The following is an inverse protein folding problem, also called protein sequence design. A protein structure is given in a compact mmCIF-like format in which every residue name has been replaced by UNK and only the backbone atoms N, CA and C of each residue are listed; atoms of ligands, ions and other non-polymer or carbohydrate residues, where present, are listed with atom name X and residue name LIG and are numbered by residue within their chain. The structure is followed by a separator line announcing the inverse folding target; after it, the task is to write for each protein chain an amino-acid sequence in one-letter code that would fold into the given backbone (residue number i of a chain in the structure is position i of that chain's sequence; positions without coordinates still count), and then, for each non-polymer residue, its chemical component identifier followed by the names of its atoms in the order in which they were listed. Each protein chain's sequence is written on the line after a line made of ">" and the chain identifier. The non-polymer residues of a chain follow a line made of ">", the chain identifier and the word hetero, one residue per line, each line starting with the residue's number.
data_IF_384478317488
#
_entry.id   IF_384478317488
#
_cell.length_a   1.000
_cell.length_b   1.000
_cell.length_c   1.000
_cell.angle_alpha   90.00
_cell.angle_beta   90.00
_cell.angle_gamma   90.00
#
_symmetry.space_group_name_H-M   'P 1'
#
loop_
_entity.id
_entity.type
_entity.pdbx_description
1 polymer ?
#
# COMPACT_ATOMS: atom_id res chain seq x y z
N UNK A 1 -22.43 2.71 0.46
CA UNK A 1 -21.53 2.28 -0.04
C UNK A 1 -22.22 1.94 -1.60
N UNK A 2 -21.32 1.86 -2.98
CA UNK A 2 -21.44 1.33 -4.30
C UNK A 2 -20.45 0.20 -4.81
N UNK A 3 -21.37 -0.35 -5.68
CA UNK A 3 -20.47 -1.50 -5.71
C UNK A 3 -20.83 -1.96 -7.73
N UNK A 4 -19.78 -2.44 -8.35
CA UNK A 4 -19.73 -2.85 -9.71
C UNK A 4 -20.18 -4.54 -9.38
N UNK A 5 -20.78 -5.13 -10.07
CA UNK A 5 -20.43 -6.67 -10.00
C UNK A 5 -20.02 -7.48 -11.43
N UNK A 6 -19.01 -7.90 -11.66
CA UNK A 6 -18.53 -8.51 -13.00
C UNK A 6 -19.12 -9.99 -13.06
N UNK A 7 -19.42 -10.94 -14.06
CA UNK A 7 -19.75 -11.89 -14.30
C UNK A 7 -19.33 -12.21 -15.47
N UNK A 8 -18.50 -13.19 -15.22
CA UNK A 8 -17.81 -14.15 -16.65
C UNK A 8 -19.46 -14.29 -18.06
N UNK A 9 -19.44 -13.97 -19.25
CA UNK A 9 -20.00 -14.28 -20.16
C UNK A 9 -20.16 -16.08 -20.26
N UNK A 10 -18.71 -16.34 -20.05
CA UNK A 10 -18.69 -18.06 -20.00
C UNK A 10 -18.97 -19.16 -19.49
N UNK A 11 -19.32 -18.65 -17.91
CA UNK A 11 -19.09 -19.31 -17.20
C UNK A 11 -20.88 -18.98 -16.44
N UNK A 12 -21.93 -19.14 -16.48
CA UNK A 12 -23.01 -18.32 -15.90
C UNK A 12 -23.31 -18.54 -14.64
N UNK A 13 -22.33 -19.56 -13.74
CA UNK A 13 -22.34 -19.60 -12.40
C UNK A 13 -20.79 -20.27 -12.22
N UNK A 14 -20.33 -19.09 -11.57
CA UNK A 14 -18.82 -18.82 -11.12
C UNK A 14 -19.31 -19.15 -9.79
N UNK A 15 -18.17 -20.21 -9.23
CA UNK A 15 -18.39 -20.41 -7.68
C UNK A 15 -16.68 -19.82 -7.18
N UNK A 16 -16.29 -19.04 -7.51
CA UNK A 16 -15.29 -18.24 -7.04
C UNK A 16 -15.71 -16.68 -7.38
N UNK A 17 -15.49 -15.98 -5.93
CA UNK A 17 -15.75 -14.73 -6.26
C UNK A 17 -14.13 -13.54 -5.88
N UNK A 18 -14.11 -12.80 -6.46
CA UNK A 18 -13.14 -11.80 -5.65
C UNK A 18 -13.74 -10.89 -5.53
N UNK A 19 -13.15 -9.94 -4.11
CA UNK A 19 -13.56 -8.83 -3.63
C UNK A 19 -12.32 -7.71 -4.21
N UNK A 20 -12.95 -6.27 -4.62
CA UNK A 20 -11.58 -5.70 -5.14
C UNK A 20 -12.22 -4.51 -4.31
N UNK A 21 -11.07 -3.62 -3.84
CA UNK A 21 -11.72 -2.12 -3.31
C UNK A 21 -10.18 -1.34 -3.03
N UNK A 22 -10.38 -0.12 -2.88
CA UNK A 22 -9.09 0.78 -2.78
C UNK A 22 -9.74 1.54 -1.79
N UNK A 23 -8.84 2.11 -0.98
CA UNK A 23 -9.00 2.75 0.68
C UNK A 23 -9.83 4.20 0.49
N UNK A 24 -9.64 4.79 -0.21
CA UNK A 24 -9.86 6.25 -1.10
C UNK A 24 -9.74 6.74 -2.39
N UNK A 25 -9.90 5.66 -3.12
CA UNK A 25 -9.52 5.16 -4.90
C UNK A 25 -11.16 5.00 -5.13
N UNK A 26 -11.04 5.09 -6.28
CA UNK A 26 -12.36 5.13 -7.42
C UNK A 26 -12.49 3.48 -7.94
N UNK A 27 -12.09 2.24 -7.16
CA UNK A 27 -12.43 0.66 -7.56
C UNK A 27 -13.44 0.49 -8.53
N UNK A 28 -14.52 1.04 -8.80
CA UNK A 28 -16.13 0.46 -9.92
C UNK A 28 -15.56 0.18 -11.63
N UNK A 29 -14.00 0.21 -11.84
CA UNK A 29 -13.85 0.34 -13.25
C UNK A 29 -12.13 -0.42 -12.99
N UNK A 30 -11.95 -1.08 -11.94
CA UNK A 30 -10.64 -1.73 -11.87
C UNK A 30 -10.36 -2.64 -12.87
N UNK A 31 -9.27 -2.36 -13.47
CA UNK A 31 -8.72 -3.84 -14.89
C UNK A 31 -8.77 -5.07 -14.18
N UNK A 32 -8.67 -5.36 -12.79
CA UNK A 32 -8.76 -6.60 -12.13
C UNK A 32 -10.05 -7.47 -12.16
N UNK A 33 -11.03 -6.27 -11.78
CA UNK A 33 -12.42 -6.68 -11.90
C UNK A 33 -13.01 -7.59 -13.57
N UNK A 34 -12.34 -6.51 -14.16
CA UNK A 34 -12.43 -6.83 -15.94
C UNK A 34 -12.18 -8.28 -16.13
N UNK A 35 -10.63 -8.03 -15.96
CA UNK A 35 -9.24 -9.60 -16.17
C UNK A 35 -9.98 -11.02 -15.45
N UNK A 36 -10.67 -10.53 -13.98
CA UNK A 36 -11.09 -11.87 -13.76
C UNK A 36 -12.34 -12.24 -14.43
N UNK A 37 -13.21 -11.55 -14.36
CA UNK A 37 -14.25 -11.93 -15.31
C UNK A 37 -14.48 -12.26 -16.59
N UNK A 38 -13.30 -12.02 -17.58
CA UNK A 38 -12.76 -12.98 -18.18
C UNK A 38 -11.99 -14.06 -18.19
N UNK A 39 -11.66 -14.49 -16.88
CA UNK A 39 -10.86 -15.61 -16.62
C UNK A 39 -12.49 -16.42 -15.92
N UNK A 40 -13.12 -16.12 -16.09
CA UNK A 40 -14.24 -17.19 -15.08
C UNK A 40 -15.13 -16.93 -13.80
N UNK A 41 -14.29 -15.92 -13.53
CA UNK A 41 -14.55 -15.61 -11.96
C UNK A 41 -15.44 -14.51 -11.87
N UNK A 42 -16.78 -14.48 -10.61
CA UNK A 42 -17.30 -13.58 -10.32
C UNK A 42 -15.97 -12.40 -9.91
N UNK A 43 -16.45 -10.98 -10.26
CA UNK A 43 -15.39 -10.19 -9.62
C UNK A 43 -16.40 -9.11 -8.90
N UNK A 44 -16.44 -8.15 -7.36
CA UNK A 44 -17.12 -7.21 -7.03
C UNK A 44 -15.77 -6.00 -6.97
N UNK A 45 -15.89 -5.25 -7.32
CA UNK A 45 -15.57 -3.96 -7.07
C UNK A 45 -16.40 -2.83 -6.80
N UNK A 46 -16.08 -2.33 -5.41
CA UNK A 46 -16.70 -1.91 -4.86
C UNK A 46 -16.12 -0.14 -4.11
N UNK A 47 -16.65 1.11 -3.78
CA UNK A 47 -15.87 2.37 -3.06
C UNK A 47 -16.20 1.95 -1.73
N UNK A 48 -15.27 2.57 -1.17
CA UNK A 48 -15.33 2.50 0.34
C UNK A 48 -16.34 3.77 0.72
N UNK A 49 -16.56 3.76 2.00
CA UNK A 49 -17.14 5.12 2.63
C UNK A 49 -16.23 6.45 2.04
N UNK A 50 -15.08 6.68 2.47
CA UNK A 50 -13.82 7.39 1.95
C UNK A 50 -13.60 7.81 0.70
N UNK A 51 -14.10 6.96 -0.49
CA UNK A 51 -13.81 7.21 -1.94
C UNK A 51 -13.82 8.59 -2.21
N UNK A 52 -12.25 9.06 -2.11
CA UNK A 52 -12.16 10.92 -3.20
C UNK A 52 -11.39 11.48 -1.94
N UNK A 53 -11.80 11.14 -0.65
CA UNK A 53 -12.20 11.87 0.77
C UNK A 53 -11.00 11.01 1.82
N UNK A 54 -9.51 11.33 1.50
CA UNK A 54 -8.08 11.03 2.62
C UNK A 54 -8.24 11.90 3.55
N UNK A 55 -8.74 13.18 3.61
CA UNK A 55 -8.61 13.83 4.70
C UNK A 55 -9.45 13.48 5.90
N UNK A 56 -10.80 12.33 6.20
CA UNK A 56 -11.57 12.23 6.68
C UNK A 56 -11.98 10.67 7.17
N UNK A 57 -10.70 10.11 6.49
CA UNK A 57 -10.33 8.37 6.79
C UNK A 57 -10.45 8.09 8.32
N UNK A 58 -10.91 7.40 8.78
CA UNK A 58 -11.18 6.35 9.71
C UNK A 58 -10.89 5.36 9.63
N UNK A 59 -9.85 4.75 9.42
CA UNK A 59 -9.51 3.01 9.13
C UNK A 59 -10.09 2.13 9.78
N UNK A 60 -10.06 1.89 11.13
CA UNK A 60 -11.08 0.97 11.62
C UNK A 60 -12.20 0.68 11.17
N UNK A 61 -13.17 1.75 10.97
CA UNK A 61 -14.02 1.37 10.18
C UNK A 61 -14.50 1.11 8.56
N UNK A 62 -13.43 1.17 7.86
CA UNK A 62 -13.18 0.82 6.78
C UNK A 62 -13.79 -1.07 6.72
N UNK A 63 -12.89 -1.83 7.50
CA UNK A 63 -13.18 -3.20 7.96
C UNK A 63 -15.00 -3.43 7.68
N UNK A 64 -15.64 -2.48 7.76
CA UNK A 64 -17.01 -2.73 7.87
C UNK A 64 -17.76 -2.71 6.56
N UNK A 65 -16.81 -1.76 5.76
CA UNK A 65 -17.12 -1.50 3.88
C UNK A 65 -17.11 -2.95 3.59
N UNK A 66 -15.63 -3.33 3.79
CA UNK A 66 -15.61 -4.67 2.87
C UNK A 66 -15.99 -6.05 3.73
N UNK A 67 -17.21 -5.97 5.10
CA UNK A 67 -17.94 -6.85 5.53
C UNK A 67 -19.16 -6.73 4.54
N UNK A 68 -19.76 -5.80 4.46
CA UNK A 68 -21.14 -5.61 3.45
C UNK A 68 -20.67 -6.23 1.64
N UNK A 69 -19.78 -5.80 1.41
CA UNK A 69 -19.12 -6.70 0.31
C UNK A 69 -19.05 -8.26 0.43
N UNK A 70 -18.70 -8.99 1.27
CA UNK A 70 -18.40 -10.15 2.14
C UNK A 70 -19.99 -11.07 2.17
N UNK A 71 -20.53 -10.69 3.02
CA UNK A 71 -22.20 -10.63 3.60
C UNK A 71 -22.72 -10.70 2.05
N UNK A 72 -22.65 -10.03 1.18
CA UNK A 72 -23.29 -10.11 -0.71
C UNK A 72 -23.00 -10.52 -0.86
N UNK A 73 -22.00 -11.17 -0.97
CA UNK A 73 -20.72 -12.50 -1.96
C UNK A 73 -21.21 -13.90 -1.53
N UNK A 74 -21.66 -14.14 -0.29
CA UNK A 74 -21.07 -15.20 0.28
C UNK A 74 -22.86 -15.86 0.49
N UNK A 75 -23.77 -14.96 0.11
CA UNK A 75 -25.34 -15.28 -0.26
C UNK A 75 -25.55 -15.15 -1.46
N UNK A 76 -24.83 -15.39 -2.22
CA UNK A 76 -24.97 -15.30 -3.65
C UNK A 76 -25.30 -16.98 -4.05
N UNK A 77 -26.14 -17.47 -4.15
CA UNK A 77 -26.16 -19.25 -5.48
C UNK A 77 -25.09 -19.13 -6.06
N UNK A 78 -24.88 -20.16 -5.81
CA UNK A 78 -23.50 -20.66 -6.62
C UNK A 78 -21.85 -19.87 -5.91
N UNK A 79 -21.79 -19.32 -5.48
CA UNK A 79 -20.47 -18.97 -4.76
C UNK A 79 -20.31 -19.73 -3.70
N UNK A 80 -19.11 -20.69 -3.17
CA UNK A 80 -18.90 -21.21 -2.87
C UNK A 80 -17.08 -20.91 -1.83
N UNK A 81 -16.63 -19.60 -2.87
CA UNK A 81 -15.43 -19.08 -2.14
C UNK A 81 -15.28 -18.24 -2.34
N UNK A 82 -14.60 -16.96 -1.32
CA UNK A 82 -14.14 -15.79 -1.49
C UNK A 82 -12.82 -15.30 -1.61
N UNK A 83 -12.35 -14.60 -2.57
CA UNK A 83 -10.75 -14.11 -2.23
C UNK A 83 -11.02 -12.40 -2.36
N UNK A 84 -10.05 -11.96 -1.65
CA UNK A 84 -10.05 -11.07 -1.17
C UNK A 84 -8.55 -10.21 -2.01
N UNK A 85 -8.71 -9.20 -3.02
CA UNK A 85 -8.00 -8.92 -3.39
C UNK A 85 -7.50 -7.49 -3.34
N UNK A 86 -6.37 -6.85 -2.71
CA UNK A 86 -5.42 -6.31 -2.08
C UNK A 86 -4.54 -5.33 -2.99
N UNK A 87 -4.81 -4.59 -4.14
CA UNK A 87 -3.63 -3.92 -4.73
C UNK A 87 -3.28 -2.52 -4.36
N UNK A 88 -2.39 -2.00 -4.01
CA UNK A 88 -1.78 -0.45 -3.67
C UNK A 88 -1.92 -0.36 -2.39
N UNK A 89 -3.01 1.07 -2.39
CA UNK A 89 -3.73 1.31 -0.87
C UNK A 89 -5.41 0.37 -0.62
N UNK A 90 -5.50 -0.47 -1.45
CA UNK A 90 -6.15 -2.28 -1.26
C UNK A 90 -5.59 -3.00 -0.36
N UNK A 91 -4.67 -3.04 -0.55
CA UNK A 91 -3.34 -4.20 0.35
C UNK A 91 -3.75 -3.98 2.03
N UNK A 92 -3.72 -2.55 2.33
CA UNK A 92 -3.76 -2.57 4.01
C UNK A 92 -5.06 -2.71 4.22
N UNK A 93 -6.28 -2.52 3.24
CA UNK A 93 -7.68 -2.38 3.66
C UNK A 93 -8.04 -4.04 3.50
N UNK A 94 -7.48 -4.96 2.83
CA UNK A 94 -8.50 -6.13 2.48
C UNK A 94 -7.34 -6.93 3.46
N UNK A 95 -6.12 -6.64 4.07
CA UNK A 95 -5.52 -7.57 5.19
C UNK A 95 -6.17 -6.94 6.47
N UNK A 96 -6.40 -5.85 6.73
CA UNK A 96 -6.44 -5.40 7.55
C UNK A 96 -7.74 -6.28 8.05
N UNK A 97 -8.96 -6.19 7.13
CA UNK A 97 -9.88 -7.18 7.26
C UNK A 97 -9.82 -8.80 7.89
N UNK A 98 -9.12 -9.05 6.71
CA UNK A 98 -8.54 -10.26 7.09
C UNK A 98 -8.19 -10.84 8.40
N UNK A 99 -7.34 -9.95 8.94
CA UNK A 99 -6.40 -10.09 10.30
C UNK A 99 -7.44 -10.16 10.99
N UNK A 100 -8.24 -9.48 11.24
CA UNK A 100 -9.38 -8.71 12.36
C UNK A 100 -10.61 -10.27 11.87
N UNK A 101 -10.66 -10.75 10.77
CA UNK A 101 -11.55 -12.04 10.58
C UNK A 101 -11.15 -13.28 11.30
N UNK A 102 -9.87 -13.72 10.93
CA UNK A 102 -9.20 -14.50 11.74
C UNK A 102 -8.81 -14.74 12.85
N UNK A 103 -8.47 -13.70 13.24
CA UNK A 103 -7.49 -13.10 14.83
C UNK A 103 -8.51 -12.32 16.22
N UNK A 104 -9.57 -12.19 15.62
CA UNK A 104 -10.90 -11.22 16.08
C UNK A 104 -10.45 -10.03 15.94
N UNK A 105 -11.06 -8.74 16.93
CA UNK A 105 -10.74 -7.89 17.65
C UNK A 105 -9.13 -7.05 18.17
N UNK A 106 -8.66 -8.18 18.85
CA UNK A 106 -7.51 -8.18 19.46
C UNK A 106 -6.34 -8.08 18.60
N UNK A 107 -6.48 -8.04 17.06
CA UNK A 107 -5.61 -7.92 16.49
C UNK A 107 -5.17 -6.03 16.40
N UNK A 108 -6.38 -5.61 16.04
CA UNK A 108 -6.16 -4.31 15.97
C UNK A 108 -7.10 -3.32 17.12
N UNK A 109 -7.34 -3.84 18.48
CA UNK A 109 -7.17 -2.88 19.53
C UNK A 109 -5.79 -3.08 20.54
N UNK A 110 -5.39 -2.46 21.66
CA UNK A 110 -4.25 -2.39 22.37
C UNK A 110 -3.50 -1.58 22.75
N UNK A 111 -2.77 -1.15 23.92
CA UNK A 111 -1.91 0.04 23.71
C UNK A 111 -0.59 -0.16 23.11
N UNK A 112 -0.11 -0.68 22.25
CA UNK A 112 0.49 -0.51 21.02
C UNK A 112 -0.22 0.32 19.77
N UNK A 113 -1.29 0.40 19.75
CA UNK A 113 -2.01 1.38 18.68
C UNK A 113 -2.19 2.61 18.86
N UNK A 114 -2.03 3.31 17.64
CA UNK A 114 -1.79 4.58 18.13
C UNK A 114 -3.49 4.92 17.43
N UNK A 115 -4.44 4.28 17.07
CA UNK A 115 -5.77 4.00 16.86
C UNK A 115 -6.40 2.67 17.53
N UNK A 116 -7.65 2.73 18.20
CA UNK A 116 -7.81 1.17 18.58
C UNK A 116 -9.39 1.09 17.62
N UNK A 117 -9.43 -0.65 17.40
CA UNK A 117 -10.58 -0.46 17.03
C UNK A 117 -11.67 -0.71 17.95
N UNK A 118 -12.79 -0.89 17.44
CA UNK A 118 -13.80 -1.62 18.48
C UNK A 118 -14.68 -2.53 18.33
N UNK A 119 -15.48 -3.00 18.99
CA UNK A 119 -16.17 -4.35 18.97
C UNK A 119 -17.42 -4.67 17.76
N UNK A 120 -17.61 -3.51 17.29
CA UNK A 120 -18.02 -3.88 15.97
C UNK A 120 -17.45 -4.61 14.72
N UNK A 121 -16.53 -4.59 15.19
CA UNK A 121 -15.67 -5.83 13.87
C UNK A 121 -16.22 -7.23 14.53
N UNK A 122 -16.49 -7.16 15.72
CA UNK A 122 -16.40 -8.84 16.14
C UNK A 122 -17.06 -9.87 15.25
N UNK A 123 -16.73 -11.28 14.66
CA UNK A 123 -17.55 -11.59 14.00
C UNK A 123 -17.25 -11.80 12.44
N UNK A 124 -16.21 -11.27 11.99
CA UNK A 124 -16.32 -10.72 10.88
C UNK A 124 -15.64 -12.38 10.22
N UNK A 125 -16.56 -12.52 8.82
CA UNK A 125 -16.62 -13.68 8.00
C UNK A 125 -14.84 -14.10 6.92
N UNK A 126 -14.46 -14.76 7.38
CA UNK A 126 -12.73 -14.89 6.47
C UNK A 126 -13.11 -14.91 5.50
N UNK A 127 -11.99 -14.63 4.25
CA UNK A 127 -12.19 -14.75 2.91
C UNK A 127 -11.54 -16.57 3.06
N UNK A 128 -11.60 -17.05 1.88
CA UNK A 128 -10.90 -18.26 1.60
C UNK A 128 -9.48 -18.11 0.99
N UNK A 129 -9.09 -16.73 0.48
CA UNK A 129 -7.58 -16.39 0.08
C UNK A 129 -7.42 -15.55 -0.20
N UNK A 130 -6.39 -14.46 0.09
CA UNK A 130 -5.79 -13.38 -0.26
C UNK A 130 -4.77 -13.51 -1.58
N UNK A 131 -4.71 -12.33 -2.38
CA UNK A 131 -4.35 -12.19 -3.66
C UNK A 131 -3.78 -10.79 -3.07
N UNK A 132 -1.98 -10.31 -3.24
CA UNK A 132 -1.62 -8.94 -3.03
C UNK A 132 -1.03 -8.74 -4.47
N UNK A 133 -1.64 -8.49 -5.78
CA UNK A 133 -0.70 -7.70 -6.32
C UNK A 133 -0.27 -5.94 -6.40
N UNK A 134 1.10 -6.08 -6.27
CA UNK A 134 1.89 -4.58 -5.89
C UNK A 134 0.85 -4.16 -4.73
N UNK A 135 1.67 -4.93 -3.84
CA UNK A 135 0.94 -4.35 -2.33
C UNK A 135 1.95 -3.13 -1.50
N UNK A 136 1.17 -2.41 -0.82
CA UNK A 136 1.71 -0.79 -0.52
C UNK A 136 1.70 -2.08 0.97
N UNK A 137 3.53 -1.87 1.82
CA UNK A 137 3.69 -1.82 3.19
C UNK A 137 2.57 -1.79 3.98
N UNK A 138 2.26 -0.42 3.23
CA UNK A 138 1.08 0.46 4.61
C UNK A 138 1.25 1.76 4.50
N UNK A 139 -0.31 2.49 4.33
CA UNK A 139 -0.66 3.68 4.80
C UNK A 139 0.51 4.79 4.83
N UNK A 140 0.89 4.45 7.00
CA UNK A 140 1.77 5.26 7.33
C UNK A 140 3.24 5.06 7.14
N UNK A 141 3.54 3.60 6.66
CA UNK A 141 4.86 3.43 6.31
C UNK A 141 5.41 4.53 4.65
N UNK A 142 3.76 4.62 3.96
CA UNK A 142 3.84 5.34 2.18
C UNK A 142 4.37 6.61 2.95
N UNK A 143 3.82 7.38 4.26
CA UNK A 143 3.69 8.16 4.77
C UNK A 143 4.99 8.91 4.90
N UNK A 144 5.55 8.08 6.10
CA UNK A 144 6.78 7.82 6.25
C UNK A 144 7.83 7.94 5.45
N UNK A 145 7.74 7.52 4.42
CA UNK A 145 9.02 7.24 3.18
C UNK A 145 8.80 8.68 2.48
N UNK A 146 7.81 9.16 2.52
CA UNK A 146 7.16 10.85 1.66
C UNK A 146 7.69 12.02 2.50
N UNK A 147 7.58 12.04 3.80
CA UNK A 147 7.99 13.28 4.46
C UNK A 147 9.67 13.51 3.76
N UNK A 148 9.48 15.08 3.46
CA UNK A 148 10.86 15.59 3.28
C UNK A 148 11.47 16.04 4.72
N UNK A 149 12.57 15.59 5.10
CA UNK A 149 13.05 15.81 6.54
C UNK A 149 13.68 16.84 6.72
N UNK A 150 14.10 17.30 5.75
CA UNK A 150 15.45 18.71 5.41
C UNK A 150 14.50 19.63 5.58
N UNK A 151 13.45 19.59 5.82
CA UNK A 151 12.43 20.73 5.41
C UNK A 151 11.60 21.29 6.81
N UNK A 152 11.48 22.54 7.03
CA UNK A 152 10.83 23.31 8.62
C UNK A 152 10.11 24.35 7.83
N UNK A 153 9.35 24.80 8.91
CA UNK A 153 8.34 26.24 9.00
C UNK A 153 8.68 26.94 9.62
N UNK A 154 9.20 27.59 9.90
CA UNK A 154 9.22 28.80 11.06
C UNK A 154 9.11 30.50 10.62
N UNK A 155 8.13 30.96 11.39
CA UNK A 155 7.24 32.02 10.94
C UNK A 155 7.02 32.30 9.82
N UNK A 156 6.46 31.12 8.95
CA UNK A 156 6.15 31.28 7.75
C UNK A 156 6.93 31.22 6.50
N UNK A 157 8.10 30.82 6.95
CA UNK A 157 9.29 30.89 6.20
C UNK A 157 10.16 29.07 6.20
N UNK A 158 10.06 28.78 4.81
CA UNK A 158 10.58 27.22 4.28
C UNK A 158 12.08 27.46 4.84
N UNK A 159 12.87 26.63 5.76
CA UNK A 159 13.76 26.53 5.99
C UNK A 159 14.12 25.25 5.79
N UNK A 160 15.85 25.08 4.89
CA UNK A 160 16.17 23.43 4.49
C UNK A 160 17.49 23.56 5.03
N UNK A 161 17.54 21.96 5.48
CA UNK A 161 18.70 21.84 5.90
C UNK A 161 19.71 21.00 4.55
N UNK A 162 20.79 21.31 4.44
CA UNK A 162 21.06 20.77 3.22
C UNK A 162 21.67 19.79 3.63
N UNK A 163 22.14 19.11 4.59
CA UNK A 163 22.83 18.07 5.14
C UNK A 163 21.57 17.18 4.86
N UNK A 164 20.60 16.88 5.16
CA UNK A 164 19.29 16.17 4.74
C UNK A 164 18.15 16.38 3.45
N UNK A 165 18.84 17.86 2.48
CA UNK A 165 18.00 17.68 1.42
C UNK A 165 18.61 16.98 0.12
N UNK A 166 17.26 16.01 -0.04
CA UNK A 166 17.56 15.06 -1.15
C UNK A 166 17.16 15.06 -2.28
N UNK A 167 17.28 16.70 -2.81
CA UNK A 167 17.01 17.53 -4.08
C UNK A 167 18.38 18.41 -4.24
N UNK A 168 19.27 17.99 -3.11
CA UNK A 168 20.60 18.58 -3.12
C UNK A 168 21.64 17.80 -4.04
N UNK A 169 22.11 18.00 -5.10
CA UNK A 169 23.36 17.27 -5.76
C UNK A 169 24.74 16.69 -4.96
N UNK A 170 24.76 17.75 -3.64
CA UNK A 170 26.00 17.17 -3.25
C UNK A 170 25.63 15.32 -2.16
N UNK A 171 24.37 15.56 -2.11
CA UNK A 171 23.58 14.46 -1.57
C UNK A 171 23.15 13.37 -2.36
N UNK A 172 23.99 13.27 -3.39
CA UNK A 172 23.29 12.34 -5.17
C UNK A 172 22.67 12.86 -5.42
N UNK A 173 21.65 13.87 -5.57
CA UNK A 173 20.46 14.24 -6.12
C UNK A 173 20.99 14.24 -7.80
N UNK A 174 20.26 13.75 -8.77
CA UNK A 174 20.81 14.18 -10.64
C UNK A 174 19.19 14.72 -10.93
N UNK A 175 18.82 15.99 -11.29
CA UNK A 175 17.50 16.49 -12.00
C UNK A 175 17.24 15.90 -13.28
N UNK A 176 18.03 15.72 -13.91
CA UNK A 176 18.33 15.08 -15.28
C UNK A 176 18.16 13.25 -15.55
N UNK A 177 18.13 12.82 -14.23
CA UNK A 177 18.33 11.24 -14.47
C UNK A 177 18.24 10.39 -13.00
N UNK A 178 18.43 9.58 -12.83
CA UNK A 178 18.88 8.49 -11.27
C UNK A 178 19.38 9.34 -10.85
N UNK A 179 19.35 9.70 -9.82
CA UNK A 179 19.98 9.71 -8.28
C UNK A 179 21.25 8.68 -8.07
N UNK A 180 21.96 8.96 -7.56
CA UNK A 180 22.85 7.88 -6.36
C UNK A 180 22.99 8.37 -5.24
N UNK A 181 22.36 7.77 -4.20
CA UNK A 181 22.69 8.44 -2.69
C UNK A 181 23.41 7.28 -1.93
N UNK A 182 24.30 8.14 -1.57
CA UNK A 182 25.31 7.17 -0.54
C UNK A 182 24.58 6.61 0.62
N UNK A 183 25.26 5.03 1.21
CA UNK A 183 24.50 4.50 2.11
C UNK A 183 24.54 5.75 3.43
N UNK A 184 25.37 6.15 4.05
CA UNK A 184 25.50 7.46 4.61
C UNK A 184 24.73 8.33 4.55
N UNK A 185 24.23 8.88 3.41
CA UNK A 185 23.39 9.74 3.03
C UNK A 185 21.92 9.15 3.21
N UNK A 186 21.56 8.12 2.98
CA UNK A 186 19.59 7.13 3.32
C UNK A 186 20.15 6.51 4.54
N UNK A 187 21.23 5.91 5.71
CA UNK A 187 20.72 6.60 6.70
C UNK A 187 20.40 7.48 7.73
N UNK A 188 21.26 8.39 7.70
CA UNK A 188 20.82 9.69 8.05
C UNK A 188 19.49 10.41 8.03
N UNK A 189 18.88 10.46 6.49
CA UNK A 189 17.97 10.36 5.96
C UNK A 189 16.95 10.01 6.67
N UNK A 190 16.87 8.64 6.21
CA UNK A 190 16.24 7.80 7.22
C UNK A 190 15.50 7.59 8.51
N UNK A 191 16.66 7.91 9.16
CA UNK A 191 16.59 8.83 10.68
C UNK A 191 15.68 9.51 11.14
N UNK A 192 15.91 11.21 10.07
CA UNK A 192 15.23 11.84 10.12
C UNK A 192 13.91 12.15 9.72
N UNK A 193 13.31 11.30 8.62
CA UNK A 193 11.84 11.07 8.38
C UNK A 193 11.63 10.47 9.58
N UNK A 194 11.96 9.25 10.22
CA UNK A 194 11.24 8.74 11.49
C UNK A 194 10.93 9.66 12.49
N UNK A 195 12.09 10.89 12.79
CA UNK A 195 12.49 11.76 14.49
C UNK A 195 10.58 12.52 13.63
N UNK A 196 10.70 13.04 12.48
CA UNK A 196 10.09 14.16 11.87
C UNK A 196 8.32 13.57 12.22
N UNK A 197 8.22 11.86 11.45
CA UNK A 197 6.77 10.98 11.86
C UNK A 197 6.50 11.15 13.42
N UNK A 198 7.09 10.63 14.29
CA UNK A 198 7.02 10.84 15.98
C UNK A 198 6.98 11.67 16.33
N UNK A 199 7.51 12.52 16.26
CA UNK A 199 7.18 14.19 16.28
C UNK A 199 6.06 14.72 16.38
N UNK A 200 5.31 14.51 14.59
CA UNK A 200 4.20 15.02 14.26
C UNK A 200 2.67 14.04 15.09
N UNK A 201 3.16 12.58 15.38
CA UNK A 201 2.48 11.53 16.28
C UNK A 201 1.93 12.16 17.49
N UNK A 202 3.51 12.80 18.46
CA UNK A 202 3.61 13.18 19.61
C UNK A 202 2.42 14.43 19.36
N UNK A 203 2.63 15.58 18.58
CA UNK A 203 1.75 16.44 18.48
C UNK A 203 0.49 16.65 18.42
N UNK A 204 -0.08 15.33 17.27
CA UNK A 204 -1.23 14.88 17.05
C UNK A 204 -1.97 14.19 18.65
N UNK A 205 -1.55 13.48 19.04
CA UNK A 205 -1.65 13.25 20.63
C UNK A 205 -1.89 13.57 21.24
N UNK A 206 -0.66 15.01 21.75
CA UNK A 206 -1.52 15.85 22.45
C UNK A 206 -2.39 16.77 21.76
N UNK A 207 -2.67 17.34 21.01
CA UNK A 207 -4.22 17.79 20.30
C UNK A 207 -5.24 16.79 20.70
N UNK A 208 -5.66 15.93 20.50
CA UNK A 208 -6.58 14.78 20.77
C UNK A 208 -6.61 14.62 22.20
N UNK A 209 -5.68 14.69 23.51
CA UNK A 209 -6.03 15.15 24.70
C UNK A 209 -6.47 16.22 25.03
N UNK A 210 -6.03 17.25 24.65
CA UNK A 210 -6.87 18.67 24.48
C UNK A 210 -8.50 18.58 23.90
N UNK A 211 -8.40 18.04 22.58
CA UNK A 211 -10.08 17.94 22.52
C UNK A 211 -10.94 17.27 24.01
N UNK A 212 -10.24 16.08 23.70
CA UNK A 212 -11.28 14.98 24.63
C UNK A 212 -11.23 15.37 26.38
N UNK A 213 -10.29 16.66 26.79
CA UNK A 213 -10.29 17.25 28.19
C UNK A 213 -11.20 18.67 27.90
N UNK A 214 -11.84 18.87 26.64
CA UNK A 214 -12.42 20.46 26.01
C UNK A 214 -11.62 21.58 26.22
N UNK A 215 -10.29 21.36 26.38
CA UNK A 215 -9.56 22.56 26.40
C UNK A 215 -8.81 22.94 24.51
N UNK A 216 -9.60 22.54 23.87
CA UNK A 216 -9.59 22.92 22.53
C UNK A 216 -11.13 23.57 21.94
N UNK A 217 -10.94 24.60 20.78
CA UNK A 217 -12.15 24.86 20.20
C UNK A 217 -13.02 23.92 19.63
N UNK A 218 -12.11 23.21 18.78
CA UNK A 218 -13.23 22.24 18.57
C UNK A 218 -13.37 21.09 19.44
N UNK A 219 -14.64 20.34 19.84
CA UNK A 219 -15.44 19.10 20.34
C UNK A 219 -14.75 17.46 20.24
N UNK A 220 -14.37 17.36 18.87
CA UNK A 220 -14.29 16.01 18.05
C UNK A 220 -12.98 16.06 17.20
N UNK A 221 -12.72 17.07 15.98
CA UNK A 221 -11.57 17.04 15.56
C UNK A 221 -10.89 18.81 15.11
N UNK A 222 -9.59 18.55 14.73
CA UNK A 222 -9.06 19.27 14.03
C UNK A 222 -8.53 19.26 12.73
N UNK A 223 -8.07 20.21 12.19
CA UNK A 223 -7.19 20.37 11.10
C UNK A 223 -5.54 19.41 11.37
N UNK A 224 -4.86 18.69 10.70
CA UNK A 224 -3.72 18.55 10.56
C UNK A 224 -3.22 19.05 9.35
N UNK A 225 -2.00 19.79 9.17
CA UNK A 225 -1.39 19.62 8.02
C UNK A 225 -0.07 19.24 8.04
N UNK A 226 0.31 18.42 7.24
CA UNK A 226 1.87 17.71 6.91
C UNK A 226 2.63 18.18 5.69
N UNK A 227 3.05 18.86 5.98
CA UNK A 227 3.77 19.35 4.74
C UNK A 227 4.92 18.46 4.48
N UNK A 228 4.95 18.77 3.02
CA UNK A 228 5.75 18.00 2.26
C UNK A 228 6.11 16.30 2.28
N UNK A 229 4.97 15.96 1.96
CA UNK A 229 4.14 14.26 2.52
C UNK A 229 3.73 14.11 1.44
N UNK A 230 2.87 14.73 0.96
CA UNK A 230 1.56 14.15 -0.46
C UNK A 230 2.43 13.37 -1.56
N UNK A 231 1.52 12.27 -2.03
CA UNK A 231 2.26 11.81 -2.89
C UNK A 231 3.11 11.73 -4.18
N UNK A 232 2.42 12.95 -4.42
CA UNK A 232 2.91 14.01 -5.97
C UNK A 232 3.87 13.96 -5.87
N UNK A 233 4.76 14.65 -4.82
CA UNK A 233 5.77 15.34 -4.58
C UNK A 233 6.24 14.78 -3.34
N UNK A 234 6.49 13.21 -3.12
CA UNK A 234 6.65 12.76 -1.56
C UNK A 234 8.40 12.62 -2.46
N UNK A 235 8.97 12.70 -1.17
CA UNK A 235 10.63 13.17 -1.27
C UNK A 235 11.45 11.25 -0.56
N UNK A 236 10.76 10.70 -1.64
CA UNK A 236 11.18 9.19 -1.59
C UNK A 236 12.41 8.87 -2.36
N UNK A 237 13.29 8.52 -1.88
CA UNK A 237 15.20 8.32 -2.08
C UNK A 237 14.94 6.84 -3.50
N UNK A 238 13.94 6.05 -3.37
CA UNK A 238 14.06 4.79 -3.91
C UNK A 238 13.05 5.49 -5.46
N UNK A 239 12.61 6.59 -5.19
CA UNK A 239 11.60 7.49 -6.47
C UNK A 239 12.78 7.73 -7.48
N UNK A 240 14.19 8.57 -7.03
CA UNK A 240 15.07 8.73 -7.54
C UNK A 240 16.32 8.21 -8.03
N UNK A 241 16.41 7.34 -6.93
CA UNK A 241 17.65 6.21 -6.99
C UNK A 241 17.10 5.08 -7.25
N UNK A 242 17.45 4.10 -8.28
CA UNK A 242 16.63 3.19 -9.07
C UNK A 242 17.86 1.98 -8.40
N UNK A 243 18.97 1.99 -7.75
CA UNK A 243 20.06 0.82 -7.29
C UNK A 243 19.88 0.94 -6.24
N UNK A 244 18.60 1.33 -5.28
CA UNK A 244 18.53 0.78 -3.56
C UNK A 244 17.73 -0.42 -3.70
N UNK A 245 18.52 -1.41 -3.79
CA UNK A 245 18.41 -2.60 -3.23
C UNK A 245 17.29 -3.23 -2.26
N UNK A 246 17.10 -2.44 -1.32
CA UNK A 246 16.34 -2.50 0.15
C UNK A 246 14.61 -1.99 -0.62
N UNK A 247 14.73 -1.67 -1.83
CA UNK A 247 13.00 -1.54 -2.06
C UNK A 247 12.97 -1.93 -3.34
N UNK A 248 13.88 -2.03 -4.57
CA UNK A 248 13.98 -2.01 -5.89
C UNK A 248 14.71 -3.67 -6.23
N UNK A 249 15.00 -4.20 -5.17
CA UNK A 249 15.08 -5.97 -5.81
C UNK A 249 14.63 -6.70 -4.58
N UNK A 250 14.58 -7.97 -5.30
CA UNK A 250 14.35 -9.26 -4.16
C UNK A 250 16.17 -9.58 -3.75
N UNK A 251 16.21 -9.87 -2.17
CA UNK A 251 17.43 -10.19 -1.61
C UNK A 251 18.05 -11.77 -2.11
N UNK A 252 16.75 -12.46 -2.50
CA UNK A 252 17.20 -13.91 -3.04
C UNK A 252 16.91 -14.17 -4.30
N UNK A 253 17.04 -14.87 -5.08
CA UNK A 253 16.20 -15.80 -6.33
C UNK A 253 14.57 -16.01 -5.82
N UNK A 254 13.81 -15.39 -6.79
CA UNK A 254 12.38 -15.77 -6.45
C UNK A 254 12.04 -15.67 -8.29
N UNK A 255 10.63 -16.72 -8.20
CA UNK A 255 10.07 -16.58 -9.51
C UNK A 255 9.79 -15.27 -10.35
N UNK A 256 10.18 -15.44 -11.09
CA UNK A 256 10.32 -14.11 -12.09
C UNK A 256 9.47 -14.20 -13.46
N UNK A 257 8.19 -14.10 -13.42
CA UNK A 257 7.45 -14.24 -14.64
C UNK A 257 7.80 -13.80 -15.98
N UNK A 258 8.11 -14.12 -16.61
CA UNK A 258 8.74 -13.13 -17.93
C UNK A 258 7.78 -13.14 -19.10
N UNK A 259 7.72 -12.12 -19.90
CA UNK A 259 6.85 -11.80 -21.00
C UNK A 259 6.34 -12.85 -21.97
N UNK A 260 7.10 -13.73 -22.55
CA UNK A 260 6.78 -14.87 -22.81
C UNK A 260 5.99 -16.00 -22.05
N UNK A 261 5.93 -15.89 -21.13
CA UNK A 261 5.15 -16.65 -19.74
C UNK A 261 5.86 -17.45 -19.30
N UNK A 262 7.10 -17.54 -19.75
CA UNK A 262 7.94 -18.64 -18.91
C UNK A 262 8.01 -18.02 -17.52
N UNK A 263 8.66 -18.92 -16.18
CA UNK A 263 8.95 -18.83 -15.18
C UNK A 263 10.43 -19.03 -14.67
N UNK A 264 11.23 -17.99 -14.42
CA UNK A 264 12.33 -18.15 -14.35
C UNK A 264 12.66 -17.80 -12.79
N UNK A 265 13.85 -18.23 -11.84
CA UNK A 265 14.26 -18.18 -10.51
C UNK A 265 15.61 -17.22 -10.45
N UNK A 266 15.10 -15.82 -10.00
CA UNK A 266 16.54 -14.91 -10.51
C UNK A 266 15.88 -13.87 -9.24
N UNK A 267 17.61 -13.11 -8.96
CA UNK A 267 17.18 -11.74 -8.42
C UNK A 267 16.52 -10.73 -9.07
N UNK A 268 15.19 -10.24 -8.69
CA UNK A 268 14.28 -9.73 -9.24
C UNK A 268 14.87 -8.12 -9.75
N UNK A 269 15.12 -7.18 -10.34
CA UNK A 269 15.51 -6.14 -10.66
C UNK A 269 14.58 -5.22 -10.60
N UNK A 270 14.11 -4.24 -9.95
CA UNK A 270 12.70 -3.30 -10.67
C UNK A 270 13.54 -2.63 -12.08
N UNK A 271 12.55 -2.34 -13.22
CA UNK A 271 13.00 -1.46 -13.97
C UNK A 271 12.53 -0.03 -14.17
N UNK A 272 11.23 -0.03 -12.82
CA UNK A 272 10.78 1.57 -13.33
C UNK A 272 11.87 2.87 -13.17
N UNK A 273 11.52 3.87 -13.49
CA UNK A 273 12.28 5.13 -14.42
C UNK A 273 12.32 6.01 -13.26
N UNK A 274 13.19 6.75 -12.99
CA UNK A 274 13.20 7.73 -12.08
C UNK A 274 12.43 8.57 -12.27
N UNK A 275 12.21 9.72 -11.35
CA UNK A 275 11.05 10.79 -11.17
C UNK A 275 11.66 11.99 -10.71
N UNK A 276 12.73 12.43 -11.40
CA UNK A 276 13.42 13.75 -10.29
C UNK A 276 12.23 15.18 -10.39
N UNK A 277 11.56 14.84 -11.35
CA UNK A 277 10.57 16.09 -11.33
C UNK A 277 9.62 16.22 -10.20
N UNK A 278 9.64 15.52 -9.60
CA UNK A 278 8.84 15.51 -8.58
C UNK A 278 9.48 16.61 -7.32
N UNK A 279 10.32 16.84 -7.27
CA UNK A 279 11.63 17.60 -6.43
C UNK A 279 10.43 19.11 -6.76
N UNK A 280 10.12 19.11 -8.06
CA UNK A 280 9.60 20.89 -8.54
C UNK A 280 7.86 20.88 -7.55
N UNK A 281 7.54 19.60 -7.70
CA UNK A 281 6.44 19.69 -6.93
C UNK A 281 6.12 19.16 -4.94
N UNK A 282 6.99 18.59 -4.76
CA UNK A 282 7.80 18.67 -3.52
C UNK A 282 7.06 20.20 -2.30
N UNK A 283 7.92 21.35 -2.90
CA UNK A 283 7.82 22.31 -2.26
C UNK A 283 6.33 23.41 -2.43
N UNK A 284 5.08 22.30 -3.06
CA UNK A 284 3.91 23.16 -3.30
C UNK A 284 2.83 22.71 -2.64
N UNK A 285 2.55 23.57 -2.44
CA UNK A 285 1.30 23.17 -1.38
C UNK A 285 0.30 22.24 -2.06
N UNK A 286 -0.32 21.85 -3.02
CA UNK A 286 -1.14 21.19 -3.83
C UNK A 286 -0.82 19.59 -3.98
N UNK A 287 0.67 19.36 -4.36
CA UNK A 287 1.35 18.24 -4.54
C UNK A 287 2.47 17.74 -3.31
N UNK A 288 2.73 18.78 -2.67
CA UNK A 288 3.64 18.51 -1.33
C UNK A 288 2.57 18.37 0.34
N UNK A 289 1.21 19.16 0.13
CA UNK A 289 1.25 19.28 1.77
C UNK A 289 -0.22 17.92 1.64
N UNK A 290 -0.44 17.33 2.57
CA UNK A 290 -1.64 16.65 2.95
C UNK A 290 -2.27 17.42 3.97
N UNK A 291 -3.30 17.33 3.88
CA UNK A 291 -4.45 17.87 4.78
C UNK A 291 -5.30 16.76 5.24
N UNK A 292 -5.23 16.83 7.13
CA UNK A 292 -5.89 15.67 7.46
C UNK A 292 -6.39 15.94 8.63
N UNK A 293 -6.97 15.00 9.05
CA UNK A 293 -7.92 15.58 10.33
C UNK A 293 -7.18 14.42 11.14
N UNK A 294 -7.22 15.20 12.97
CA UNK A 294 -6.52 14.53 13.85
C UNK A 294 -6.55 12.91 14.04
N UNK A 295 -7.59 12.25 13.88
CA UNK A 295 -8.35 10.62 13.16
C UNK A 295 -7.52 10.14 11.86
N UNK A 296 -7.68 10.95 11.23
CA UNK A 296 -7.13 10.87 9.75
C UNK A 296 -5.96 10.07 9.56
N UNK A 297 -5.14 11.60 10.34
CA UNK A 297 -3.68 11.31 10.75
C UNK A 297 -3.01 9.80 11.13
N UNK A 298 -3.53 9.35 12.68
CA UNK A 298 -3.19 8.80 13.22
C UNK A 298 -3.59 7.27 12.97
N UNK A 299 -4.93 7.37 12.61
CA UNK A 299 -5.35 6.00 11.66
C UNK A 299 -4.97 5.36 10.51
N UNK A 300 -4.66 6.21 9.63
CA UNK A 300 -4.43 5.99 8.40
C UNK A 300 -2.72 6.59 7.79
N UNK A 301 -2.49 7.59 8.16
CA UNK A 301 -1.47 8.25 7.58
C UNK A 301 -0.11 8.22 8.28
N UNK A 302 0.05 7.85 9.61
CA UNK A 302 1.27 7.55 10.88
C UNK A 302 1.69 5.96 11.07
N UNK A 303 2.42 5.77 11.49
CA UNK A 303 3.84 4.90 12.07
C UNK A 303 4.19 4.96 12.65
N UNK A 304 4.91 4.40 13.88
CA UNK A 304 6.18 4.50 14.71
C UNK A 304 7.19 4.12 14.28
N UNK A 305 8.26 4.62 14.08
CA UNK A 305 9.60 4.00 13.67
C UNK A 305 10.77 4.62 14.16
N UNK A 306 11.84 3.81 14.33
CA UNK A 306 12.95 4.76 14.94
C UNK A 306 14.40 4.54 13.46
N UNK A 307 13.81 4.05 12.24
CA UNK A 307 14.64 3.96 11.24
C UNK A 307 13.97 3.80 10.10
N UNK A 308 13.61 4.56 9.18
CA UNK A 308 12.33 5.14 8.19
C UNK A 308 12.38 3.93 7.14
N UNK A 309 13.49 3.02 7.47
CA UNK A 309 13.52 1.42 6.56
C UNK A 309 13.94 0.30 7.38
N UNK A 310 14.46 0.10 8.62
CA UNK A 310 15.22 -1.15 9.12
C UNK A 310 14.25 -1.30 10.21
N UNK A 311 13.76 -0.15 11.24
CA UNK A 311 13.11 -0.28 12.50
C UNK A 311 11.64 0.29 12.36
N UNK A 312 10.51 0.34 11.58
CA UNK A 312 9.50 0.55 11.48
C UNK A 312 8.70 -0.38 12.46
N UNK A 313 7.95 -0.09 13.23
CA UNK A 313 7.03 -0.32 14.18
C UNK A 313 5.42 -0.50 13.73
N UNK A 314 5.84 -1.72 12.44
CA UNK A 314 4.52 -1.56 11.45
C UNK A 314 3.10 -2.36 12.44
N UNK A 315 3.01 -2.88 13.24
CA UNK A 315 2.13 -3.16 13.98
C UNK A 315 1.38 -1.59 14.72
N UNK A 316 2.19 -0.62 15.01
CA UNK A 316 1.70 0.49 15.80
C UNK A 316 0.32 1.11 15.08
N UNK A 317 0.37 1.01 14.03
CA UNK A 317 -0.77 1.35 13.17
C UNK A 317 -1.61 -0.12 12.50
N UNK A 318 -3.33 0.23 12.21
CA UNK A 318 -3.90 -0.75 12.02
C UNK A 318 -3.91 -0.08 9.78
N UNK A 319 -3.34 0.48 9.28
CA UNK A 319 -3.44 0.73 8.46
C UNK A 319 -1.93 0.20 7.39
N UNK A 320 -1.83 -1.48 8.15
CA UNK A 320 -0.53 -1.94 7.64
C UNK A 320 -0.71 -2.97 7.19
N UNK A 321 0.25 -3.44 5.61
CA UNK A 321 -0.38 -4.74 5.40
C UNK A 321 1.14 -5.73 5.65
N UNK A 322 2.28 -5.11 6.16
CA UNK A 322 3.28 -6.18 6.78
C UNK A 322 2.45 -6.79 8.21
N UNK A 323 2.15 -5.74 9.25
CA UNK A 323 1.54 -6.66 10.03
C UNK A 323 0.67 -7.30 9.99
N UNK A 324 -0.57 -6.94 9.57
CA UNK A 324 -1.88 -7.85 9.20
C UNK A 324 -0.95 -9.26 8.81
N UNK A 325 -0.19 -9.42 7.02
CA UNK A 325 0.18 -10.64 6.75
C UNK A 325 0.81 -11.28 7.47
N UNK A 326 1.33 -10.94 8.48
CA UNK A 326 1.85 -11.98 9.35
C UNK A 326 0.93 -12.78 10.32
N UNK A 327 -0.32 -11.62 10.43
CA UNK A 327 -1.51 -12.63 11.44
C UNK A 327 -2.43 -13.37 10.40
N UNK A 328 -2.51 -13.71 9.22
CA UNK A 328 -2.85 -14.26 8.21
C UNK A 328 -2.64 -15.87 7.69
N UNK A 329 -3.47 -16.70 8.08
CA UNK A 329 -2.89 -18.06 7.75
C UNK A 329 -4.01 -18.42 6.28
N UNK A 330 -4.67 -17.65 5.63
CA UNK A 330 -5.57 -18.22 4.39
C UNK A 330 -4.55 -17.91 3.34
N UNK A 331 -4.50 -19.27 2.37
CA UNK A 331 -4.08 -19.29 1.29
C UNK A 331 -3.90 -17.96 0.55
N UNK A 332 -2.47 -17.15 0.31
CA UNK A 332 -1.71 -16.12 -0.15
C UNK A 332 -0.86 -16.10 -1.24
N UNK A 333 -1.40 -15.23 -2.57
CA UNK A 333 -0.60 -14.94 -3.46
C UNK A 333 0.04 -13.53 -3.35
N UNK A 334 1.62 -12.91 -3.34
CA UNK A 334 1.91 -11.90 -3.26
C UNK A 334 2.49 -12.10 -4.68
N UNK A 335 2.35 -10.77 -5.55
CA UNK A 335 2.41 -10.77 -7.16
C UNK A 335 3.01 -9.34 -7.10
N UNK A 336 4.80 -9.36 -7.15
CA UNK A 336 5.10 -7.76 -6.95
C UNK A 336 5.52 -7.20 -8.79
N UNK A 337 4.69 -6.18 -8.99
CA UNK A 337 5.32 -5.23 -10.36
C UNK A 337 6.43 -4.87 -11.12
N UNK A 338 7.73 -5.54 -11.60
CA UNK A 338 8.38 -5.31 -12.25
C UNK A 338 9.28 -3.82 -12.15
N UNK A 339 8.37 -3.52 -12.91
CA UNK A 339 8.89 -1.86 -12.67
C UNK A 339 8.16 -0.98 -11.94
N UNK A 340 8.23 -1.31 -11.07
CA UNK A 340 7.54 -0.45 -9.55
C UNK A 340 9.10 -0.50 -8.32
N UNK A 341 8.25 0.14 -7.31
CA UNK A 341 9.60 0.87 -6.30
C UNK A 341 9.20 -0.57 -5.17
N UNK A 342 8.50 -1.27 -5.01
CA UNK A 342 8.18 -2.01 -3.75
C UNK A 342 8.32 -3.63 -3.58
N UNK A 343 9.06 -4.39 -5.03
CA UNK A 343 9.99 -5.27 -5.11
C UNK A 343 10.09 -5.92 -3.37
N UNK A 344 11.23 -5.71 -2.98
CA UNK A 344 11.61 -6.08 -1.62
C UNK A 344 10.46 -5.94 -0.23
N UNK A 345 9.39 -4.86 -0.67
CA UNK A 345 8.55 -4.95 0.49
C UNK A 345 7.57 -6.34 0.47
N UNK A 346 7.35 -6.27 -1.02
CA UNK A 346 6.28 -7.63 -1.11
C UNK A 346 7.17 -8.77 -0.46
N UNK A 347 8.50 -8.86 -1.04
CA UNK A 347 9.00 -10.34 -0.74
C UNK A 347 9.65 -10.46 0.79
N UNK A 348 9.57 -9.38 1.70
CA UNK A 348 9.31 -9.36 2.88
C UNK A 348 8.13 -9.92 3.90
N UNK A 349 6.66 -9.11 2.74
CA UNK A 349 5.76 -9.43 3.15
C UNK A 349 5.05 -11.51 3.18
N UNK A 350 6.27 -11.94 1.83
CA UNK A 350 5.64 -12.98 1.87
C UNK A 350 6.61 -13.92 2.44
N UNK A 351 7.71 -13.26 3.08
CA UNK A 351 8.93 -13.75 4.45
C UNK A 351 8.30 -13.86 5.83
N UNK A 352 7.55 -12.61 6.03
CA UNK A 352 6.82 -12.64 7.43
C UNK A 352 5.38 -13.42 7.26
N UNK A 353 4.74 -13.52 5.97
CA UNK A 353 3.57 -14.52 5.89
C UNK A 353 3.22 -15.97 6.83
N UNK A 354 2.42 -16.43 7.56
CA UNK A 354 2.66 -17.41 7.90
C UNK A 354 1.50 -18.46 7.61
N UNK A 355 0.84 -18.00 6.67
CA UNK A 355 0.39 -19.10 5.54
C UNK A 355 0.97 -19.96 5.25
N UNK A 356 0.33 -21.23 5.55
CA UNK A 356 1.25 -22.68 4.99
C UNK A 356 1.21 -22.71 3.41
N UNK A 357 0.28 -22.46 2.73
CA UNK A 357 0.30 -22.30 1.19
C UNK A 357 0.27 -20.05 0.73
N UNK A 358 1.77 -20.03 0.92
CA UNK A 358 1.90 -19.21 -0.12
C UNK A 358 2.78 -19.44 -1.08
N UNK A 359 2.77 -17.67 -2.04
CA UNK A 359 3.26 -17.87 -3.38
C UNK A 359 3.90 -16.27 -3.62
N UNK A 360 4.78 -16.26 -4.01
CA UNK A 360 5.67 -14.72 -4.32
C UNK A 360 6.24 -15.12 -5.90
N UNK A 361 5.82 -14.03 -6.65
CA UNK A 361 6.11 -14.00 -8.18
C UNK A 361 6.31 -12.37 -8.56
N UNK A 362 7.58 -12.32 -9.06
CA UNK A 362 7.72 -10.88 -9.54
C UNK A 362 6.98 -10.92 -11.20
N UNK A 363 6.07 -10.09 -11.84
CA UNK A 363 6.20 -10.00 -13.19
C UNK A 363 6.61 -8.82 -14.00
N UNK A 364 7.62 -9.44 -14.89
CA UNK A 364 8.71 -8.63 -15.84
C UNK A 364 7.65 -7.38 -16.62
N UNK A 365 8.50 -6.40 -16.46
CA UNK A 365 7.54 -4.96 -16.84
C UNK A 365 6.65 -4.27 -16.25
N UNK A 366 6.01 -5.35 -15.22
CA UNK A 366 4.39 -4.61 -15.36
C UNK A 366 4.68 -3.21 -14.16
N UNK A 367 3.69 -2.31 -14.83
CA UNK A 367 3.68 -1.16 -13.53
C UNK A 367 3.09 -1.72 -12.39
N UNK A 368 2.61 -0.37 -11.46
CA UNK A 368 1.61 -0.45 -10.36
C UNK A 368 0.16 -0.27 -10.80
N UNK A 369 -0.06 -0.07 -11.80
CA UNK A 369 -1.39 -0.10 -12.31
C UNK A 369 -2.05 -1.81 -13.16
N UNK A 370 -1.01 -3.01 -13.26
CA UNK A 370 -0.75 -3.86 -13.49
C UNK A 370 -0.65 -3.97 -15.06
N UNK A 371 -0.48 -2.83 -16.12
CA UNK A 371 -0.26 -2.48 -16.95
C UNK A 371 1.17 -2.48 -17.76
N UNK A 372 1.90 -2.93 -18.89
CA UNK A 372 3.26 -2.81 -19.48
C UNK A 372 3.54 -1.40 -19.01
N UNK A 373 4.97 -1.15 -18.34
CA UNK A 373 5.47 -0.46 -18.36
C UNK A 373 6.31 0.04 -20.46
N UNK A 374 5.48 0.66 -20.68
CA UNK A 374 5.85 1.23 -22.27
C UNK A 374 7.16 1.93 -21.75
N UNK A 375 7.58 3.16 -21.05
CA UNK A 375 8.27 4.05 -20.71
C UNK A 375 9.92 3.22 -20.45
N UNK A 376 9.74 2.14 -19.77
CA UNK A 376 10.70 0.70 -19.28
C UNK A 376 11.23 0.44 -20.69
N UNK A 377 10.71 -0.06 -21.57
CA UNK A 377 10.92 -0.97 -22.73
C UNK A 377 12.49 -0.71 -23.51
N UNK A 378 13.20 -1.54 -24.06
CA UNK A 378 14.19 -1.06 -25.54
C UNK A 378 13.85 -1.40 -26.00
N UNK A 379 12.89 -2.06 -26.30
CA UNK A 379 12.48 -2.33 -27.80
C UNK A 379 10.82 -2.34 -27.80
N UNK A 380 10.20 -2.10 -28.89
CA UNK A 380 8.28 -2.37 -28.98
C UNK A 380 8.07 -3.65 -28.17
N UNK A 381 6.67 -3.65 -27.26
CA UNK A 381 6.38 -4.82 -26.71
C UNK A 381 7.22 -5.89 -26.22
N UNK A 382 8.13 -5.67 -25.66
CA UNK A 382 9.07 -6.29 -24.75
C UNK A 382 8.07 -6.62 -23.05
N UNK A 383 7.19 -5.94 -23.27
CA UNK A 383 6.52 -6.00 -21.55
C UNK A 383 4.71 -6.08 -22.14
N UNK A 384 4.63 -6.67 -23.69
CA UNK A 384 2.84 -6.44 -23.89
C UNK A 384 2.47 -7.35 -23.15
N UNK A 385 3.08 -8.39 -22.39
CA UNK A 385 1.91 -9.05 -21.81
C UNK A 385 1.94 -9.51 -20.25
N UNK A 386 2.44 -8.42 -19.62
CA UNK A 386 2.38 -7.95 -18.12
C UNK A 386 1.39 -8.40 -17.64
N UNK A 387 0.16 -7.99 -17.81
CA UNK A 387 -1.01 -7.70 -17.62
C UNK A 387 -1.67 -9.17 -17.79
N UNK A 388 -1.72 -9.57 -18.72
CA UNK A 388 -2.32 -11.05 -18.92
C UNK A 388 -1.24 -12.12 -18.62
N UNK A 389 -0.45 -11.78 -18.01
CA UNK A 389 0.69 -12.71 -17.78
C UNK A 389 0.48 -12.68 -16.05
N UNK A 390 -0.41 -11.24 -15.49
CA UNK A 390 0.08 -11.39 -13.52
C UNK A 390 -1.52 -12.06 -13.64
N UNK A 391 -2.36 -11.83 -14.40
CA UNK A 391 -3.92 -12.43 -14.41
C UNK A 391 -4.16 -13.95 -14.88
N UNK A 392 -3.61 -14.15 -15.50
CA UNK A 392 -3.48 -15.91 -16.06
C UNK A 392 -2.82 -16.75 -14.42
N UNK A 393 -2.14 -16.29 -13.84
CA UNK A 393 -0.98 -16.44 -12.76
C UNK A 393 -1.94 -16.43 -11.71
N UNK A 394 -3.20 -15.84 -11.54
CA UNK A 394 -3.89 -15.51 -10.06
C UNK A 394 -4.94 -16.36 -10.72
N UNK A 395 -5.39 -16.60 -11.84
CA UNK A 395 -6.39 -17.45 -12.35
C UNK A 395 -5.60 -18.77 -11.89
N UNK A 396 -5.04 -19.04 -12.47
CA UNK A 396 -4.09 -20.39 -12.24
C UNK A 396 -3.86 -20.92 -10.48
N UNK A 397 -3.39 -19.66 -9.86
CA UNK A 397 -3.32 -19.95 -8.55
C UNK A 397 -4.94 -19.94 -7.71
N UNK A 398 -6.03 -19.51 -8.16
CA UNK A 398 -6.93 -19.58 -7.48
C UNK A 398 -7.43 -21.34 -7.50
N UNK A 399 -7.79 -21.43 -9.14
CA UNK A 399 -8.45 -22.77 -9.81
C UNK A 399 -7.65 -23.91 -9.19
N UNK A 400 -6.41 -23.77 -8.90
CA UNK A 400 -5.85 -25.08 -7.99
C UNK A 400 -5.98 -25.52 -6.93
N UNK A 401 -6.69 -24.12 -6.30
CA UNK A 401 -6.82 -24.22 -5.20
C UNK A 401 -8.19 -24.51 -4.12
N UNK A 402 -9.17 -24.14 -4.93
CA UNK A 402 -10.83 -23.86 -4.95
C UNK A 402 -11.75 -24.37 -5.90
#
# INVERSE_FOLDING_TARGET
>A
MTAVVYTPDNNPEPHIAFLIAHRTGNSLDNIACRELAIRGFMAVCFNTRFVNNETKVRWETLALDVKVAMDFVRNKPGIEKVILLGHSGGSPLMSFYQAVAENGVSFCSGANKLIECNEKLAGLMPADGMVYPDAHPGNGVQALHGLNPSLSIVDGSVLVDPFLDPFNPDNGFNPNGASKYTEEFRDRYYQAQSRVMNKKIEEVLTLQDRIASGQHIFPDEDIVLVPFDAQAGAARLDAYDPTITETMSTEQPRKFLKNNGTIEFQIARSVALPKPMQAQVNRTFIGGVKILTTESFLSANAVLSAHAMDDIDHCSTNASTNCAIANIEAPTLIAAMGAYNHIRFQELMFEDSPAPDKDFIVIEGASHGYTPCIACEEFPGQYSNSMKNLFDYIAQWANARF
#
